data_IF_411059536819
#
_entry.id   IF_411059536819
#
_cell.length_a   1.000
_cell.length_b   1.000
_cell.length_c   1.000
_cell.angle_alpha   90.00
_cell.angle_beta   90.00
_cell.angle_gamma   90.00
#
_symmetry.space_group_name_H-M   'P 1'
#
loop_
_entity.id
_entity.type
_entity.pdbx_description
1 polymer ?
#
# COMPACT_ATOMS: atom_id res chain seq x y z
N UNK A 1 -9.41 2.09 25.54
CA UNK A 1 -9.74 1.54 24.06
C UNK A 1 -11.11 1.23 24.10
N UNK A 2 -11.38 0.98 22.63
CA UNK A 2 -12.44 0.84 22.53
C UNK A 2 -13.16 -1.02 22.77
N UNK A 3 -12.20 -1.69 23.06
CA UNK A 3 -11.79 -3.32 23.52
C UNK A 3 -12.06 -3.44 24.77
N UNK A 4 -11.68 -2.52 25.72
CA UNK A 4 -11.63 -2.73 27.10
C UNK A 4 -12.86 -3.23 27.84
N UNK A 5 -13.61 -2.89 27.33
CA UNK A 5 -15.19 -2.81 28.19
C UNK A 5 -15.63 -4.37 27.47
N UNK A 6 -15.00 -5.07 26.28
CA UNK A 6 -15.48 -6.08 25.32
C UNK A 6 -15.26 -7.62 26.35
N UNK A 7 -16.69 -8.11 26.92
CA UNK A 7 -16.33 -9.70 27.38
C UNK A 7 -15.61 -10.44 27.47
N UNK A 8 -15.53 -10.51 25.64
CA UNK A 8 -14.74 -11.91 25.16
C UNK A 8 -13.28 -11.27 24.75
N UNK A 9 -12.47 -9.84 25.15
CA UNK A 9 -11.55 -9.90 25.43
C UNK A 9 -10.89 -9.26 26.35
N UNK A 10 -10.07 -10.40 26.70
CA UNK A 10 -8.76 -9.98 27.93
C UNK A 10 -7.81 -9.12 27.25
N UNK A 11 -8.08 -7.93 27.86
CA UNK A 11 -6.85 -6.97 27.97
C UNK A 11 -5.44 -6.61 27.80
N UNK A 12 -4.60 -7.27 27.73
CA UNK A 12 -3.04 -7.86 28.30
C UNK A 12 -1.87 -6.71 28.56
N UNK A 13 -2.52 -5.28 27.82
CA UNK A 13 -1.34 -4.41 27.75
C UNK A 13 -1.78 -3.49 26.34
N UNK A 14 -0.85 -2.86 26.69
CA UNK A 14 -0.49 -1.66 25.42
C UNK A 14 1.45 -1.41 25.41
N UNK A 15 1.90 -1.22 24.86
CA UNK A 15 3.43 -0.46 23.84
C UNK A 15 3.06 0.53 23.32
N UNK A 16 3.85 1.55 23.29
CA UNK A 16 4.20 2.80 22.64
C UNK A 16 4.72 2.82 21.63
N UNK A 17 5.57 2.22 21.62
CA UNK A 17 7.19 1.51 20.53
C UNK A 17 7.42 0.25 20.16
N UNK A 18 8.42 -0.32 19.37
CA UNK A 18 8.88 -1.69 19.30
C UNK A 18 9.46 -2.11 20.32
N UNK A 19 10.43 -1.01 20.65
CA UNK A 19 11.41 -1.55 21.79
C UNK A 19 10.54 -1.68 23.12
N UNK A 20 9.37 -1.35 23.29
CA UNK A 20 8.58 -1.82 24.40
C UNK A 20 7.48 -2.86 24.01
N UNK A 21 7.26 -3.28 22.96
CA UNK A 21 6.66 -4.46 22.39
C UNK A 21 7.37 -5.97 22.46
N UNK A 22 8.28 -6.06 22.13
CA UNK A 22 9.29 -6.46 21.78
C UNK A 22 9.67 -6.78 23.59
N UNK A 23 9.56 -5.90 24.53
CA UNK A 23 9.74 -6.48 25.72
C UNK A 23 9.22 -6.91 26.70
N UNK A 24 7.85 -6.20 26.28
CA UNK A 24 6.02 -7.11 27.12
C UNK A 24 6.15 -8.45 26.22
N UNK A 25 6.57 -8.73 24.87
CA UNK A 25 6.60 -10.37 24.44
C UNK A 25 7.44 -11.08 25.01
N UNK A 26 8.29 -10.79 26.11
CA UNK A 26 9.51 -11.31 26.45
C UNK A 26 8.48 -12.57 27.70
N UNK A 27 7.52 -11.38 28.46
CA UNK A 27 6.85 -12.25 29.33
C UNK A 27 5.56 -12.82 29.72
N UNK A 28 5.13 -12.27 28.04
CA UNK A 28 3.34 -12.32 27.55
C UNK A 28 3.39 -13.08 26.30
N UNK A 29 2.41 -13.82 26.40
CA UNK A 29 2.20 -14.40 24.71
C UNK A 29 0.51 -14.25 24.24
N UNK A 30 0.34 -13.10 23.75
CA UNK A 30 -1.10 -12.46 23.51
C UNK A 30 -1.49 -13.25 22.34
N UNK A 31 -3.13 -13.78 22.15
CA UNK A 31 -3.28 -14.14 21.30
C UNK A 31 -3.25 -13.69 20.16
N UNK A 32 -3.52 -12.37 20.29
CA UNK A 32 -3.66 -11.15 19.02
C UNK A 32 -3.02 -10.02 19.63
N UNK A 33 -2.41 -9.35 18.15
CA UNK A 33 -1.56 -8.52 18.84
C UNK A 33 -2.20 -7.01 17.27
N UNK A 34 -2.57 -6.01 18.22
CA UNK A 34 -3.15 -4.92 17.19
C UNK A 34 -1.59 -3.74 17.15
N UNK A 35 -1.38 -3.69 15.80
CA UNK A 35 -0.29 -3.50 15.13
C UNK A 35 -0.18 -2.51 14.66
N UNK A 36 0.07 -0.68 15.32
CA UNK A 36 0.28 0.26 14.37
C UNK A 36 1.69 -0.15 13.14
N UNK A 37 1.49 0.32 12.04
CA UNK A 37 2.47 0.32 11.23
C UNK A 37 3.28 1.33 11.24
N UNK A 38 2.68 2.94 11.81
CA UNK A 38 3.73 3.78 12.23
C UNK A 38 3.97 4.07 13.87
N UNK A 39 5.31 3.16 14.12
CA UNK A 39 5.88 3.40 15.32
C UNK A 39 6.92 4.60 15.59
N UNK A 40 7.25 4.99 16.74
CA UNK A 40 8.26 5.84 16.67
C UNK A 40 9.53 5.52 16.33
N UNK A 41 10.12 4.37 16.99
CA UNK A 41 11.61 3.99 16.39
C UNK A 41 11.61 2.50 15.57
N UNK A 42 10.47 2.15 14.94
CA UNK A 42 10.55 0.93 13.48
C UNK A 42 9.38 1.04 13.00
N UNK A 43 9.78 0.55 11.53
CA UNK A 43 8.77 0.16 10.67
C UNK A 43 7.44 -0.93 11.71
N UNK A 44 5.96 -0.41 11.75
CA UNK A 44 5.39 -1.50 12.16
C UNK A 44 5.48 -2.91 11.48
N UNK A 45 5.82 -2.76 10.33
CA UNK A 45 5.75 -3.67 8.90
C UNK A 45 7.34 -4.53 9.85
N UNK A 46 8.50 -3.99 9.80
CA UNK A 46 9.68 -5.03 10.09
C UNK A 46 9.50 -5.51 11.86
N UNK A 47 8.71 -5.04 12.88
CA UNK A 47 8.50 -5.30 14.03
C UNK A 47 7.31 -6.52 13.75
N UNK A 48 6.49 -6.37 13.00
CA UNK A 48 5.06 -7.88 12.07
C UNK A 48 6.68 -8.94 12.13
N UNK A 49 7.30 -8.52 11.35
CA UNK A 49 8.32 -9.50 10.80
C UNK A 49 9.03 -10.63 12.13
N UNK A 50 9.30 -9.51 13.15
CA UNK A 50 10.09 -10.48 13.84
C UNK A 50 9.39 -10.66 14.88
N UNK A 51 8.47 -10.35 15.23
CA UNK A 51 7.87 -10.95 16.11
C UNK A 51 6.91 -12.09 15.69
N UNK A 52 6.43 -12.59 14.34
CA UNK A 52 5.94 -13.42 13.54
C UNK A 52 7.30 -14.83 13.59
N UNK A 53 8.21 -14.31 13.41
CA UNK A 53 9.23 -15.15 12.99
C UNK A 53 9.86 -15.29 15.04
N UNK A 54 9.37 -14.33 16.14
CA UNK A 54 9.97 -15.25 17.48
C UNK A 54 8.43 -16.14 17.94
N UNK A 55 7.45 -15.46 17.57
CA UNK A 55 6.14 -15.85 18.12
C UNK A 55 4.76 -16.42 17.06
N UNK A 56 5.59 -17.85 16.20
CA UNK A 56 4.18 -18.05 15.03
C UNK A 56 3.40 -18.06 15.49
N UNK A 57 2.87 -18.39 16.88
CA UNK A 57 1.57 -18.84 17.41
C UNK A 57 0.72 -17.74 17.34
N UNK A 58 1.06 -15.98 17.30
CA UNK A 58 0.61 -14.91 17.71
C UNK A 58 -0.27 -14.21 16.38
N UNK A 59 -1.36 -14.57 16.43
CA UNK A 59 -2.27 -12.90 15.35
C UNK A 59 -1.92 -11.75 15.03
N UNK A 60 -1.16 -11.52 14.25
CA UNK A 60 -0.88 -9.45 14.04
C UNK A 60 -1.63 -9.32 13.28
N UNK A 61 -2.73 -8.10 13.66
CA UNK A 61 -3.50 -6.94 12.83
C UNK A 61 -2.57 -5.88 12.81
N UNK A 62 -2.33 -5.78 11.29
CA UNK A 62 -1.64 -4.54 11.01
C UNK A 62 -3.16 -3.28 11.46
N UNK A 63 -2.68 -1.96 11.88
CA UNK A 63 -3.49 -0.58 12.37
C UNK A 63 -2.89 0.45 11.69
N UNK A 64 -3.64 0.69 10.83
CA UNK A 64 -2.75 2.15 10.12
C UNK A 64 -4.48 3.35 9.48
N UNK A 65 -3.56 4.48 9.26
CA UNK A 65 -4.36 5.33 8.78
C UNK A 65 -4.48 5.30 7.00
N UNK A 66 -3.48 4.62 6.45
CA UNK A 66 -2.99 4.67 5.09
C UNK A 66 -3.58 3.12 4.75
N UNK A 67 -4.15 3.62 3.36
CA UNK A 67 -4.90 2.17 2.57
C UNK A 67 -4.47 1.93 1.61
N UNK A 68 -2.90 2.24 1.24
CA UNK A 68 -1.59 1.91 0.15
C UNK A 68 -1.54 0.96 -0.38
N UNK A 69 -1.77 0.29 -1.13
CA UNK A 69 -1.51 -1.35 -1.28
C UNK A 69 -0.35 -1.59 -1.19
N UNK A 70 1.17 -0.84 -1.43
CA UNK A 70 1.90 -1.53 -0.77
C UNK A 70 2.53 -2.02 0.60
N UNK A 71 1.54 -0.71 1.35
CA UNK A 71 1.56 -0.71 2.61
C UNK A 71 1.06 -2.06 3.26
N UNK A 72 -0.13 -2.21 2.72
CA UNK A 72 -1.10 -3.51 2.80
C UNK A 72 -0.60 -5.26 2.29
N UNK A 73 -0.11 -4.89 1.14
CA UNK A 73 0.62 -6.28 0.98
C UNK A 73 2.03 -6.47 1.68
N UNK A 74 3.16 -5.43 1.86
CA UNK A 74 3.71 -6.02 2.80
C UNK A 74 3.81 -5.83 4.49
N UNK A 75 3.02 -5.55 5.15
CA UNK A 75 2.42 -6.18 6.10
C UNK A 75 1.70 -7.40 5.91
N UNK A 76 1.10 -7.86 5.27
CA UNK A 76 0.52 -9.30 4.66
C UNK A 76 2.01 -10.18 4.70
N UNK A 77 2.84 -9.97 3.64
CA UNK A 77 3.46 -10.78 3.28
C UNK A 77 4.74 -10.70 4.89
N UNK A 78 4.84 -9.72 5.33
CA UNK A 78 5.60 -10.28 6.62
C UNK A 78 4.96 -11.12 7.66
N UNK A 79 3.63 -11.25 7.49
CA UNK A 79 2.93 -12.43 8.71
C UNK A 79 2.04 -11.71 9.46
N UNK A 80 1.80 -10.73 8.87
CA UNK A 80 -0.03 -10.25 9.57
C UNK A 80 -1.09 -11.03 8.97
N UNK A 81 -2.18 -11.27 9.94
CA UNK A 81 -2.59 -12.38 9.87
C UNK A 81 -4.04 -11.66 9.05
N UNK A 82 -3.79 -10.23 9.14
CA UNK A 82 -4.85 -9.06 8.68
C UNK A 82 -4.54 -7.76 8.62
N UNK A 83 -5.38 -7.12 8.26
CA UNK A 83 -4.97 -5.22 8.07
C UNK A 83 -6.54 -4.41 8.13
N UNK A 84 -6.71 -4.04 9.13
CA UNK A 84 -7.37 -2.98 9.64
C UNK A 84 -7.33 -1.54 9.60
N UNK A 85 -8.09 -0.35 9.10
CA UNK A 85 -7.84 0.61 9.30
C UNK A 85 -8.26 1.67 10.53
N UNK A 86 -7.74 2.35 10.98
CA UNK A 86 -7.59 3.45 12.34
C UNK A 86 -9.14 3.78 12.37
N UNK A 87 -9.40 3.75 11.22
CA UNK A 87 -10.93 5.02 11.42
C UNK A 87 -12.21 3.44 11.44
N UNK A 88 -11.50 2.63 11.19
CA UNK A 88 -12.54 1.02 11.26
C UNK A 88 -13.60 1.39 12.48
N UNK A 89 -14.81 0.68 12.59
CA UNK A 89 -15.48 0.64 13.83
C UNK A 89 -15.39 -0.46 14.72
N UNK A 90 -15.93 -0.21 16.01
CA UNK A 90 -15.38 -1.21 16.89
C UNK A 90 -16.03 -2.72 16.51
N UNK A 91 -17.13 -2.47 15.81
CA UNK A 91 -17.56 -4.38 15.31
C UNK A 91 -16.52 -4.67 13.89
N UNK A 92 -16.31 -3.98 13.40
CA UNK A 92 -15.41 -4.56 12.20
C UNK A 92 -14.09 -4.59 13.01
N UNK A 93 -13.35 -4.51 13.68
CA UNK A 93 -12.15 -4.28 14.47
C UNK A 93 -12.41 -5.97 15.77
N UNK A 94 -13.93 -6.00 16.14
CA UNK A 94 -14.10 -7.65 16.73
C UNK A 94 -14.11 -8.76 15.73
N UNK A 95 -14.60 -8.60 14.58
CA UNK A 95 -14.64 -9.18 13.30
C UNK A 95 -13.45 -9.58 12.78
N UNK A 96 -12.86 -8.48 13.09
CA UNK A 96 -11.15 -8.74 12.08
C UNK A 96 -10.68 -9.82 13.57
N UNK A 97 -10.47 -9.66 14.88
CA UNK A 97 -10.22 -10.14 15.80
C UNK A 97 -10.59 -11.79 15.58
N UNK A 98 -12.12 -12.06 15.45
CA UNK A 98 -12.65 -13.58 15.75
C UNK A 98 -12.36 -14.10 14.29
N UNK A 99 -11.76 -13.29 13.04
CA UNK A 99 -11.70 -13.91 11.96
C UNK A 99 -9.82 -14.32 11.96
N UNK A 100 -9.04 -13.43 12.44
CA UNK A 100 -7.93 -14.09 12.74
C UNK A 100 -7.56 -15.38 13.55
N UNK A 101 -8.38 -15.55 14.70
CA UNK A 101 -8.45 -16.28 16.00
C UNK A 101 -8.58 -17.59 15.36
N UNK A 102 -9.50 -17.95 14.32
CA UNK A 102 -10.17 -19.20 13.21
C UNK A 102 -8.78 -18.97 12.35
N UNK A 103 -8.25 -18.68 12.82
CA UNK A 103 -7.00 -18.73 11.45
C UNK A 103 -7.42 -18.26 9.90
N UNK A 104 -8.37 -17.55 10.04
CA UNK A 104 -8.56 -16.91 8.44
C UNK A 104 -7.84 -15.93 8.81
N UNK A 105 -7.28 -14.66 7.63
CA UNK A 105 -7.01 -13.77 7.41
C UNK A 105 -8.20 -12.82 7.05
N UNK A 106 -7.77 -11.41 7.43
CA UNK A 106 -8.71 -10.75 7.74
C UNK A 106 -8.55 -9.75 6.62
N UNK A 107 -8.94 -8.73 5.74
CA UNK A 107 -8.82 -7.01 5.47
C UNK A 107 -10.03 -6.29 5.89
N UNK A 108 -9.97 -5.19 6.26
CA UNK A 108 -10.94 -4.56 6.11
C UNK A 108 -11.33 -4.02 4.34
N UNK A 109 -12.49 -3.44 4.32
CA UNK A 109 -13.62 -3.18 3.17
C UNK A 109 -12.61 -2.03 2.31
N UNK A 110 -12.25 -1.35 2.77
CA UNK A 110 -11.09 -0.51 1.95
C UNK A 110 -10.02 -0.87 1.59
N UNK A 111 -9.27 -1.85 2.88
CA UNK A 111 -8.07 -2.23 2.23
C UNK A 111 -8.22 -3.72 0.97
N UNK A 112 -9.50 -4.16 1.17
CA UNK A 112 -9.54 -5.21 0.28
C UNK A 112 -9.38 -4.37 -0.76
N UNK A 113 -10.25 -3.03 -0.90
CA UNK A 113 -10.69 -2.54 -2.29
C UNK A 113 -8.67 -1.86 -2.80
N UNK A 114 -8.39 -1.74 -2.14
CA UNK A 114 -6.84 -1.18 -2.47
C UNK A 114 -6.15 -2.42 -2.76
N UNK A 115 -6.41 -3.55 -2.48
CA UNK A 115 -5.79 -4.30 -2.60
C UNK A 115 -6.02 -4.98 -4.14
N UNK A 116 -7.26 -4.79 -4.22
CA UNK A 116 -8.03 -5.30 -5.81
C UNK A 116 -7.45 -3.77 -7.01
N UNK A 117 -7.45 -2.68 -6.54
CA UNK A 117 -7.15 -1.59 -7.40
C UNK A 117 -5.53 -2.42 -7.77
N UNK A 118 -5.97 -3.02 -8.75
CA UNK A 118 -4.39 -3.10 -9.91
C UNK A 118 -3.61 -2.06 -10.21
N UNK A 119 -2.62 -1.96 -9.45
CA UNK A 119 -1.47 -1.06 -9.57
C UNK A 119 -1.29 -1.43 -10.99
N UNK A 120 -1.27 -0.55 -12.02
CA UNK A 120 -0.94 -0.64 -13.20
C UNK A 120 0.58 -0.25 -13.07
N UNK A 121 1.74 -1.87 -12.82
CA UNK A 121 2.89 -1.44 -13.16
C UNK A 121 3.50 -0.35 -13.56
N UNK A 122 4.01 0.43 -13.21
CA UNK A 122 4.08 1.58 -14.05
C UNK A 122 4.75 1.47 -15.10
N UNK A 123 4.73 1.82 -16.01
CA UNK A 123 4.61 1.66 -17.42
C UNK A 123 6.50 1.32 -17.80
N UNK A 124 7.06 0.87 -18.07
CA UNK A 124 8.50 0.52 -18.51
C UNK A 124 8.47 1.49 -19.81
N UNK A 125 8.47 2.90 -19.40
CA UNK A 125 8.94 3.57 -20.69
C UNK A 125 10.70 4.18 -21.18
N UNK A 126 10.58 4.00 -22.02
CA UNK A 126 12.12 3.98 -22.70
C UNK A 126 12.39 5.86 -22.48
N UNK A 127 13.58 5.88 -22.44
CA UNK A 127 14.30 6.92 -22.21
C UNK A 127 13.70 7.99 -23.47
N UNK A 128 13.27 7.53 -24.59
CA UNK A 128 12.74 8.50 -25.59
C UNK A 128 11.15 8.98 -25.76
N UNK A 129 10.39 8.04 -24.50
CA UNK A 129 8.94 7.64 -24.35
C UNK A 129 9.12 8.93 -23.46
N UNK A 130 10.03 8.96 -22.70
CA UNK A 130 9.83 9.80 -21.06
C UNK A 130 10.55 11.25 -21.64
N UNK A 131 10.89 11.49 -22.42
CA UNK A 131 11.51 12.97 -23.27
C UNK A 131 10.01 13.66 -24.02
N UNK A 132 9.27 12.48 -24.30
CA UNK A 132 7.75 12.87 -25.74
C UNK A 132 6.91 13.00 -24.28
N UNK A 133 6.82 11.94 -23.37
CA UNK A 133 5.81 12.46 -22.46
C UNK A 133 6.03 13.70 -21.47
N UNK A 134 7.07 13.98 -21.25
CA UNK A 134 7.43 15.22 -20.91
C UNK A 134 6.61 16.34 -21.54
N UNK A 135 6.95 16.22 -22.54
CA UNK A 135 7.25 17.85 -23.39
C UNK A 135 5.43 17.39 -24.25
N UNK A 136 4.58 16.65 -23.97
CA UNK A 136 3.41 16.21 -24.02
C UNK A 136 2.90 16.94 -22.65
N UNK A 137 3.05 16.42 -21.83
CA UNK A 137 2.72 17.28 -20.10
C UNK A 137 2.54 18.87 -20.26
N UNK A 138 3.87 19.25 -21.25
CA UNK A 138 4.16 21.15 -21.11
C UNK A 138 3.36 21.44 -22.26
N UNK A 139 2.80 20.97 -23.20
CA UNK A 139 1.51 21.08 -23.81
C UNK A 139 2.12 21.36 -25.25
N UNK A 140 3.26 20.93 -25.51
CA UNK A 140 3.60 21.21 -27.10
C UNK A 140 2.83 19.91 -27.88
N UNK A 141 2.74 20.56 -29.26
CA UNK A 141 2.25 19.77 -30.70
C UNK A 141 3.44 19.24 -30.85
N UNK A 142 2.67 17.96 -32.09
CA UNK A 142 3.89 17.14 -32.45
C UNK A 142 4.63 18.03 -33.27
N UNK A 143 4.39 18.69 -33.70
CA UNK A 143 5.47 19.31 -34.71
C UNK A 143 6.51 20.04 -33.94
N UNK A 144 6.00 20.93 -33.20
CA UNK A 144 7.30 21.29 -31.71
C UNK A 144 7.92 20.28 -31.35
N UNK A 145 7.43 19.34 -30.96
CA UNK A 145 8.23 17.64 -30.21
C UNK A 145 8.98 17.49 -31.17
N UNK A 146 8.65 17.26 -32.33
CA UNK A 146 9.64 16.62 -33.00
C UNK A 146 10.59 18.04 -33.59
N UNK A 147 10.48 18.90 -33.69
CA UNK A 147 11.73 20.27 -33.73
C UNK A 147 12.54 20.27 -32.51
N UNK A 148 12.26 19.71 -31.49
CA UNK A 148 12.52 20.21 -30.32
C UNK A 148 13.70 18.76 -29.93
N UNK A 149 12.97 17.81 -30.65
CA UNK A 149 14.03 16.45 -30.19
C UNK A 149 14.22 15.63 -31.49
N UNK A 150 14.62 16.51 -32.58
CA UNK A 150 15.28 16.32 -33.65
C UNK A 150 14.89 15.06 -34.86
N UNK A 151 13.42 14.94 -34.46
CA UNK A 151 13.05 13.67 -35.05
C UNK A 151 11.70 13.94 -36.11
N UNK A 152 11.42 13.21 -36.49
CA UNK A 152 10.21 13.12 -37.49
C UNK A 152 8.94 12.85 -36.87
N UNK A 153 7.83 14.37 -37.43
CA UNK A 153 6.64 13.53 -36.89
C UNK A 153 6.08 12.68 -36.48
N UNK A 154 6.02 11.60 -37.76
CA UNK A 154 5.36 10.29 -37.63
C UNK A 154 6.03 9.26 -36.27
N UNK A 155 7.85 9.73 -36.00
CA UNK A 155 8.45 8.93 -35.26
C UNK A 155 8.02 9.40 -33.64
N UNK A 156 7.10 10.61 -33.73
CA UNK A 156 6.67 11.15 -32.37
C UNK A 156 5.17 10.56 -32.38
N UNK A 157 4.42 10.69 -33.13
CA UNK A 157 2.84 9.94 -33.60
C UNK A 157 3.66 8.19 -32.89
N UNK A 158 4.70 7.72 -33.33
CA UNK A 158 4.66 6.13 -32.59
C UNK A 158 4.97 5.99 -31.36
N UNK A 159 5.57 7.02 -30.75
CA UNK A 159 5.90 7.39 -29.64
C UNK A 159 4.84 7.88 -28.63
N UNK A 160 3.87 8.47 -29.05
CA UNK A 160 2.47 8.79 -28.56
C UNK A 160 1.74 7.03 -28.51
N UNK A 161 1.42 6.65 -29.59
CA UNK A 161 0.89 5.34 -29.63
C UNK A 161 1.61 4.67 -28.45
N UNK A 162 2.54 4.12 -28.41
CA UNK A 162 3.34 3.37 -27.28
C UNK A 162 3.15 3.83 -26.16
N UNK A 163 2.79 4.80 -25.98
CA UNK A 163 2.91 5.74 -24.22
C UNK A 163 1.04 5.52 -24.04
N UNK A 164 0.34 5.73 -24.91
CA UNK A 164 -1.08 5.17 -24.85
C UNK A 164 -1.80 3.88 -24.10
N UNK A 165 -0.90 3.22 -25.45
CA UNK A 165 -1.00 1.47 -25.12
C UNK A 165 -0.04 1.13 -24.11
N UNK A 166 1.05 1.60 -23.58
CA UNK A 166 1.30 0.83 -22.14
C UNK A 166 0.81 1.52 -21.27
N UNK A 167 0.38 3.02 -20.73
CA UNK A 167 -0.54 3.16 -20.01
C UNK A 167 -1.93 2.85 -19.63
N UNK A 168 -2.50 2.18 -20.70
CA UNK A 168 -3.74 1.74 -21.04
C UNK A 168 -4.69 2.76 -21.07
N UNK A 169 -4.46 3.85 -21.87
CA UNK A 169 -5.46 4.82 -21.82
C UNK A 169 -5.65 5.45 -23.53
N UNK A 170 -7.07 5.87 -23.43
CA UNK A 170 -7.61 5.83 -25.08
C UNK A 170 -7.12 7.61 -25.79
N UNK A 171 -6.72 8.58 -24.80
CA UNK A 171 -5.90 9.68 -25.36
C UNK A 171 -5.04 10.64 -24.37
N UNK A 172 -4.68 11.65 -24.59
CA UNK A 172 -3.59 12.14 -23.92
C UNK A 172 -3.92 12.79 -22.53
N UNK A 173 -5.37 13.35 -22.48
CA UNK A 173 -5.86 13.50 -21.13
C UNK A 173 -5.48 12.47 -20.07
N UNK A 174 -6.07 11.31 -20.65
CA UNK A 174 -5.79 9.92 -19.77
C UNK A 174 -4.33 9.61 -19.57
N UNK A 175 -3.39 9.92 -20.80
CA UNK A 175 -2.01 10.14 -20.23
C UNK A 175 -1.48 10.76 -19.51
N UNK A 176 -1.49 12.32 -19.51
CA UNK A 176 -1.06 12.95 -19.03
C UNK A 176 -1.65 13.12 -17.66
N UNK A 177 -2.83 12.55 -16.91
CA UNK A 177 -3.48 12.09 -15.88
C UNK A 177 -2.64 10.30 -14.65
N UNK A 178 -2.26 10.07 -15.75
CA UNK A 178 -1.62 8.37 -15.44
C UNK A 178 -0.22 8.97 -15.08
N UNK A 179 0.48 9.67 -16.48
CA UNK A 179 1.74 10.05 -15.61
C UNK A 179 1.85 10.60 -14.69
N UNK A 180 1.10 11.72 -14.42
CA UNK A 180 0.66 12.58 -13.01
C UNK A 180 0.90 11.74 -11.71
N UNK A 181 0.24 10.79 -11.88
CA UNK A 181 0.06 9.73 -10.56
C UNK A 181 1.09 9.16 -10.25
N UNK A 182 1.42 8.85 -11.38
CA UNK A 182 2.75 8.02 -11.01
C UNK A 182 4.34 9.09 -11.48
N UNK A 183 4.22 10.02 -10.59
CA UNK A 183 5.46 11.05 -10.76
C UNK A 183 6.24 11.00 -12.00
N UNK A 184 5.96 10.87 -13.14
CA UNK A 184 6.66 10.89 -14.58
C UNK A 184 6.74 12.04 -14.95
N UNK A 185 6.07 13.02 -14.42
CA UNK A 185 5.85 14.76 -15.29
C UNK A 185 5.78 15.49 -14.11
#
# INVERSE_FOLDING_TARGET
>A
SLLQTEKDIDWMGHATNATSCLAFLKMHTPDVILMDVNLPDMSGIDLCKQVTALLPSVHILGLSTFNQQPIIKNMMDNGAAGYVLKNATKEELMEAISAVMKGKNFLSMEAALALRETHHEIPLISRREREVLTLIADGFTNAEIAEKLFISIPTVNTHRKSLLAKFNVGNTAGLIKQAVKYNLV
#
